data_IF_673381297939
#
_entry.id   IF_673381297939
#
_cell.length_a   1.000
_cell.length_b   1.000
_cell.length_c   1.000
_cell.angle_alpha   90.00
_cell.angle_beta   90.00
_cell.angle_gamma   90.00
#
_symmetry.space_group_name_H-M   'P 1'
#
loop_
_entity.id
_entity.type
_entity.pdbx_description
1 polymer ?
#
# COMPACT_ATOMS: atom_id res chain seq x y z
N UNK A 1 -17.59 -43.48 22.70
CA UNK A 1 -17.22 -42.51 23.12
C UNK A 1 -15.93 -41.72 21.34
N UNK A 2 -16.90 -41.32 20.06
CA UNK A 2 -16.11 -41.28 18.52
C UNK A 2 -15.10 -39.90 19.07
N UNK A 3 -13.98 -40.04 18.72
CA UNK A 3 -13.21 -38.84 18.62
C UNK A 3 -13.54 -38.59 16.90
N UNK A 4 -14.30 -37.81 16.84
CA UNK A 4 -14.89 -36.84 15.77
C UNK A 4 -13.23 -36.02 15.34
N UNK A 5 -13.04 -36.38 14.18
CA UNK A 5 -11.49 -36.30 13.15
C UNK A 5 -11.60 -34.73 12.57
N UNK A 6 -10.72 -33.67 13.73
CA UNK A 6 -10.79 -32.34 13.11
C UNK A 6 -10.74 -32.21 11.91
N UNK A 7 -9.39 -33.03 11.19
CA UNK A 7 -9.05 -33.06 10.13
C UNK A 7 -10.37 -33.17 8.76
N UNK A 8 -11.65 -34.09 9.28
CA UNK A 8 -13.06 -34.80 8.29
C UNK A 8 -13.83 -33.36 8.38
N UNK A 9 -14.05 -32.37 9.60
CA UNK A 9 -14.54 -31.04 9.41
C UNK A 9 -13.89 -30.35 8.16
N UNK A 10 -12.85 -29.82 8.34
CA UNK A 10 -12.09 -28.98 7.14
C UNK A 10 -12.32 -29.18 5.89
N UNK A 11 -12.02 -30.82 5.65
CA UNK A 11 -12.17 -31.32 4.43
C UNK A 11 -13.86 -31.10 3.77
N UNK A 12 -14.37 -31.23 4.70
CA UNK A 12 -16.02 -30.40 4.35
C UNK A 12 -16.59 -29.09 4.10
N UNK A 13 -15.75 -28.59 4.25
CA UNK A 13 -16.14 -26.60 4.33
C UNK A 13 -15.55 -26.55 2.50
N UNK A 14 -14.23 -26.85 2.45
CA UNK A 14 -13.41 -26.74 1.41
C UNK A 14 -14.57 -27.31 0.23
N UNK A 15 -15.36 -28.26 0.16
CA UNK A 15 -16.28 -28.68 -0.55
C UNK A 15 -17.11 -27.79 -1.05
N UNK A 16 -17.86 -26.99 -0.70
CA UNK A 16 -18.80 -25.71 -0.45
C UNK A 16 -18.10 -24.31 -0.66
N UNK A 17 -16.83 -24.11 -0.59
CA UNK A 17 -16.61 -22.50 -0.35
C UNK A 17 -16.81 -21.97 -1.28
N UNK A 18 -17.82 -20.93 -1.87
CA UNK A 18 -17.92 -19.97 -2.91
C UNK A 18 -17.07 -19.04 -2.87
N UNK A 19 -16.17 -18.89 -3.69
CA UNK A 19 -15.26 -17.35 -3.60
C UNK A 19 -16.22 -16.45 -4.57
N UNK A 20 -16.74 -16.49 -5.18
CA UNK A 20 -17.28 -15.95 -5.83
C UNK A 20 -18.01 -14.76 -5.46
N UNK A 21 -19.16 -15.77 -4.54
CA UNK A 21 -19.79 -15.14 -3.59
C UNK A 21 -19.51 -14.16 -2.11
N UNK A 22 -18.23 -14.59 -1.87
CA UNK A 22 -17.30 -14.06 -0.83
C UNK A 22 -17.01 -12.74 -1.40
N UNK A 23 -16.44 -12.78 -2.31
CA UNK A 23 -15.60 -11.44 -3.02
C UNK A 23 -16.69 -10.34 -3.14
N UNK A 24 -17.96 -11.03 -3.98
CA UNK A 24 -19.09 -9.57 -4.13
C UNK A 24 -19.61 -9.37 -3.59
N UNK A 25 -19.94 -10.16 -1.95
CA UNK A 25 -20.18 -9.28 -0.77
C UNK A 25 -19.41 -8.64 0.09
N UNK A 26 -17.78 -8.90 -0.19
CA UNK A 26 -16.99 -7.96 0.14
C UNK A 26 -17.20 -6.84 -0.60
N UNK A 27 -17.19 -6.61 -2.17
CA UNK A 27 -16.90 -6.10 -2.53
C UNK A 27 -18.37 -5.11 -2.27
N UNK A 28 -19.51 -5.54 -2.25
CA UNK A 28 -20.56 -4.88 -1.86
C UNK A 28 -20.94 -3.97 -0.80
N UNK A 29 -20.03 -4.59 -0.06
CA UNK A 29 -20.08 -3.82 1.03
C UNK A 29 -19.24 -2.11 1.44
N UNK A 30 -18.61 -2.05 0.06
CA UNK A 30 -17.67 -0.76 -0.06
C UNK A 30 -16.76 -0.24 0.92
N UNK A 31 -16.90 -1.43 2.47
CA UNK A 31 -16.06 -0.83 3.30
C UNK A 31 -14.15 -1.55 3.55
N UNK A 32 -14.17 -2.31 2.65
CA UNK A 32 -13.33 -3.34 2.82
C UNK A 32 -12.05 -3.77 3.62
N UNK A 33 -11.54 -4.24 4.08
CA UNK A 33 -10.97 -4.61 5.16
C UNK A 33 -11.14 -4.42 6.43
N UNK A 34 -11.03 -2.90 6.59
CA UNK A 34 -11.40 -1.89 7.62
C UNK A 34 -12.72 -2.02 8.26
N UNK A 35 -13.42 -2.68 7.23
CA UNK A 35 -15.18 -3.19 7.38
C UNK A 35 -15.28 -4.22 8.18
N UNK A 36 -14.13 -5.41 8.01
CA UNK A 36 -14.40 -6.43 8.54
C UNK A 36 -14.01 -6.42 9.80
N UNK A 37 -12.80 -5.63 10.19
CA UNK A 37 -12.52 -5.29 11.19
C UNK A 37 -13.41 -4.76 12.37
N UNK A 38 -14.19 -3.85 11.69
CA UNK A 38 -15.04 -2.93 12.31
C UNK A 38 -16.46 -4.04 12.80
N UNK A 39 -16.59 -4.35 12.10
CA UNK A 39 -18.03 -5.62 12.09
C UNK A 39 -17.19 -6.79 13.04
N UNK A 40 -16.05 -6.54 13.84
CA UNK A 40 -15.59 -7.79 14.52
C UNK A 40 -15.23 -9.32 14.16
N UNK A 41 -14.86 -9.17 12.68
CA UNK A 41 -14.06 -10.50 12.21
C UNK A 41 -13.19 -11.25 13.38
N UNK A 42 -13.46 -12.58 13.15
CA UNK A 42 -12.94 -13.14 14.24
C UNK A 42 -11.90 -13.96 13.62
N UNK A 43 -12.00 -14.51 12.24
CA UNK A 43 -10.86 -15.34 11.57
C UNK A 43 -10.93 -14.31 10.21
N UNK A 44 -9.64 -14.40 9.38
CA UNK A 44 -9.63 -13.99 8.06
C UNK A 44 -10.15 -14.78 6.89
N UNK A 45 -10.99 -14.14 6.80
CA UNK A 45 -12.15 -14.96 5.46
C UNK A 45 -11.00 -15.14 3.98
N UNK A 46 -11.61 -16.65 3.59
CA UNK A 46 -10.95 -17.62 2.60
C UNK A 46 -10.23 -16.90 1.68
N UNK A 47 -10.93 -15.72 0.77
CA UNK A 47 -10.68 -15.41 -0.16
C UNK A 47 -8.99 -14.12 -0.01
N UNK A 48 -8.90 -14.18 1.51
CA UNK A 48 -7.28 -13.32 1.20
C UNK A 48 -6.24 -14.83 1.30
N UNK A 49 -6.41 -16.23 1.81
CA UNK A 49 -5.34 -17.13 1.70
C UNK A 49 -4.48 -17.16 0.42
N UNK A 50 -3.56 -17.25 0.32
CA UNK A 50 -2.88 -17.14 -0.55
C UNK A 50 -2.22 -18.66 -0.41
N UNK A 51 -2.72 -19.47 -1.87
CA UNK A 51 -2.57 -21.32 -1.67
C UNK A 51 -0.90 -20.98 -1.94
N UNK A 52 0.02 -20.11 -3.00
CA UNK A 52 1.38 -19.91 -2.97
C UNK A 52 2.39 -19.58 -1.59
N UNK A 53 1.59 -19.18 -0.70
CA UNK A 53 2.72 -18.82 0.49
C UNK A 53 3.16 -20.38 0.94
N UNK A 54 4.23 -20.82 -0.05
CA UNK A 54 5.38 -21.53 0.63
C UNK A 54 6.30 -21.00 1.53
N UNK A 55 5.36 -20.61 2.78
CA UNK A 55 6.15 -20.47 4.06
C UNK A 55 7.69 -21.18 4.37
N UNK A 56 8.06 -21.88 3.78
CA UNK A 56 9.24 -22.09 3.39
C UNK A 56 10.30 -21.19 2.59
N UNK A 57 9.69 -20.88 1.83
CA UNK A 57 10.51 -19.67 1.40
C UNK A 57 10.86 -18.36 2.29
N UNK A 58 10.25 -18.45 3.92
CA UNK A 58 10.89 -17.42 4.64
C UNK A 58 11.32 -18.23 6.25
N UNK A 59 12.53 -18.07 6.13
CA UNK A 59 13.36 -18.17 7.25
C UNK A 59 13.54 -19.23 8.06
N UNK A 60 13.72 -20.29 7.61
CA UNK A 60 14.55 -21.50 8.15
C UNK A 60 16.15 -22.26 7.89
N UNK A 61 16.63 -20.84 8.40
CA UNK A 61 18.34 -20.86 7.59
C UNK A 61 18.94 -19.64 8.59
N UNK A 62 20.33 -20.23 9.16
CA UNK A 62 21.04 -19.75 10.17
C UNK A 62 22.20 -18.94 8.90
N UNK A 63 21.73 -18.42 8.02
CA UNK A 63 22.89 -17.82 6.98
C UNK A 63 22.01 -16.12 6.40
N UNK A 64 21.61 -15.37 7.43
CA UNK A 64 21.25 -13.97 7.05
C UNK A 64 23.12 -13.49 7.07
N UNK A 65 23.60 -13.46 5.95
CA UNK A 65 25.05 -12.67 5.84
C UNK A 65 24.76 -11.53 5.36
N UNK A 66 24.74 -10.36 6.13
CA UNK A 66 24.79 -8.83 5.81
C UNK A 66 24.27 -8.72 4.78
N UNK A 67 22.95 -8.58 3.92
CA UNK A 67 22.22 -7.84 3.27
C UNK A 67 22.05 -6.54 3.46
N UNK A 68 22.64 -5.32 3.37
CA UNK A 68 22.09 -4.05 3.71
C UNK A 68 21.93 -3.64 2.27
N UNK A 69 20.41 -3.32 2.98
CA UNK A 69 20.13 -2.35 1.32
C UNK A 69 20.68 -1.16 1.25
N UNK A 70 21.04 -0.42 -0.11
CA UNK A 70 21.97 0.48 0.11
C UNK A 70 20.73 1.79 0.57
N UNK A 71 21.95 2.75 1.09
CA UNK A 71 21.26 4.21 1.54
C UNK A 71 22.06 5.04 0.85
N UNK A 72 21.41 5.90 0.25
CA UNK A 72 21.28 7.26 -0.85
C UNK A 72 21.46 8.48 0.05
N UNK A 73 22.55 9.18 0.53
CA UNK A 73 22.37 10.87 1.35
C UNK A 73 22.66 11.49 0.02
N UNK A 74 21.69 12.14 -0.02
CA UNK A 74 21.34 13.64 -0.96
C UNK A 74 21.57 15.11 -0.09
N UNK A 75 22.45 14.92 1.15
CA UNK A 75 22.65 16.02 1.72
C UNK A 75 24.11 17.40 0.57
N UNK A 76 23.56 18.09 0.52
CA UNK A 76 24.23 18.74 -0.38
C UNK A 76 24.78 18.38 -1.68
N UNK A 77 23.45 17.55 -2.34
CA UNK A 77 23.47 17.91 -3.90
C UNK A 77 23.65 18.73 -4.73
N UNK A 78 22.63 19.84 -4.38
CA UNK A 78 22.60 20.98 -4.77
C UNK A 78 23.83 21.88 -4.70
N UNK A 79 24.57 21.77 -3.77
CA UNK A 79 25.93 22.98 -3.99
C UNK A 79 26.75 22.36 -4.50
N UNK A 80 27.62 21.41 -4.64
CA UNK A 80 28.36 20.53 -5.45
C UNK A 80 28.48 19.72 -6.31
N UNK A 81 28.57 20.09 -7.81
CA UNK A 81 28.17 19.07 -9.16
C UNK A 81 29.15 17.71 -9.07
N UNK A 82 30.18 17.67 -8.52
CA UNK A 82 30.76 16.44 -8.23
C UNK A 82 30.19 15.57 -7.17
N UNK A 83 29.47 16.03 -6.11
CA UNK A 83 28.97 15.50 -4.88
C UNK A 83 27.88 14.77 -5.57
N UNK A 84 26.89 15.17 -6.91
CA UNK A 84 25.94 15.23 -7.85
C UNK A 84 26.13 14.31 -8.35
N UNK A 85 27.29 14.00 -9.14
CA UNK A 85 27.46 12.82 -10.03
C UNK A 85 28.05 11.21 -9.37
N UNK A 86 28.20 11.69 -8.11
CA UNK A 86 28.82 10.42 -7.49
C UNK A 86 27.20 10.05 -7.08
N UNK A 87 26.34 11.05 -6.05
CA UNK A 87 25.28 10.73 -5.98
C UNK A 87 24.74 9.84 -6.90
N UNK A 88 24.70 10.20 -8.00
CA UNK A 88 23.75 9.62 -9.21
C UNK A 88 24.50 8.60 -9.69
N UNK A 89 25.88 8.41 -9.71
CA UNK A 89 26.21 7.25 -9.53
C UNK A 89 25.76 6.01 -8.46
N UNK A 90 25.87 6.64 -7.41
CA UNK A 90 25.32 5.07 -6.53
C UNK A 90 23.49 5.22 -6.45
N UNK A 91 22.79 5.78 -7.30
CA UNK A 91 21.61 5.90 -7.69
C UNK A 91 21.51 4.78 -8.89
N UNK A 92 22.08 5.18 -9.76
CA UNK A 92 22.51 4.09 -11.09
C UNK A 92 22.72 2.65 -10.15
N UNK A 93 23.73 2.04 -9.42
CA UNK A 93 24.22 1.14 -9.26
C UNK A 93 23.03 0.05 -8.30
N UNK A 94 22.53 0.90 -7.88
CA UNK A 94 21.51 0.80 -6.75
C UNK A 94 20.06 0.25 -7.52
N UNK A 95 19.80 0.53 -8.89
CA UNK A 95 18.50 0.84 -9.61
C UNK A 95 19.20 -0.41 -10.36
N UNK A 96 20.54 -0.99 -10.66
CA UNK A 96 20.65 -1.94 -11.89
C UNK A 96 20.86 -3.37 -11.08
N UNK A 97 21.74 -3.08 -9.73
CA UNK A 97 22.04 -4.16 -8.60
C UNK A 97 20.97 -4.77 -7.65
N UNK A 98 20.45 -3.91 -7.17
CA UNK A 98 18.98 -3.44 -5.76
C UNK A 98 17.79 -3.63 -6.48
N UNK A 99 17.42 -3.38 -7.75
CA UNK A 99 16.22 -2.47 -8.33
C UNK A 99 15.35 -1.85 -6.57
N UNK A 100 16.28 -1.33 -5.75
CA UNK A 100 15.68 -0.85 -4.30
C UNK A 100 16.69 -0.23 -3.93
N UNK A 101 16.28 0.86 -2.83
CA UNK A 101 17.14 1.60 -2.52
C UNK A 101 16.78 2.67 -0.99
N UNK A 102 17.05 3.29 -0.32
CA UNK A 102 16.54 4.19 0.74
C UNK A 102 17.22 5.53 0.54
N UNK A 103 16.73 6.71 0.57
CA UNK A 103 16.86 7.96 0.37
C UNK A 103 17.11 8.47 1.83
N UNK A 104 17.93 9.27 2.06
CA UNK A 104 18.12 10.46 3.66
C UNK A 104 18.52 11.41 3.25
N UNK A 105 18.12 12.71 4.07
CA UNK A 105 18.32 14.16 3.65
C UNK A 105 17.98 14.49 2.67
N UNK A 106 16.67 13.94 2.19
CA UNK A 106 15.87 14.18 0.82
C UNK A 106 15.50 15.85 0.61
N UNK A 107 15.23 16.49 1.82
CA UNK A 107 14.58 17.83 2.02
C UNK A 107 13.77 17.92 2.11
N UNK A 108 12.57 16.80 2.26
CA UNK A 108 11.24 16.96 2.48
C UNK A 108 11.51 16.98 4.26
N UNK A 109 10.83 17.93 4.62
CA UNK A 109 11.04 18.09 6.45
C UNK A 109 9.96 17.04 7.00
N UNK A 110 10.56 16.69 8.24
CA UNK A 110 9.78 15.18 8.88
C UNK A 110 8.31 15.63 9.50
N UNK A 111 7.98 16.69 10.28
CA UNK A 111 6.90 17.16 10.60
C UNK A 111 5.59 16.85 8.93
N UNK A 112 6.27 16.92 7.67
CA UNK A 112 5.42 17.17 6.65
C UNK A 112 4.81 15.36 6.61
N UNK A 113 6.12 14.44 6.87
CA UNK A 113 6.28 12.95 6.77
C UNK A 113 5.08 12.30 7.47
N UNK A 114 5.08 12.93 9.30
CA UNK A 114 4.26 12.53 10.15
C UNK A 114 2.81 13.28 10.14
N UNK A 115 2.17 14.36 9.52
CA UNK A 115 1.47 14.54 9.07
C UNK A 115 0.68 13.69 7.74
N UNK A 116 1.40 13.17 7.19
CA UNK A 116 1.16 12.60 5.74
C UNK A 116 0.14 11.40 6.47
N UNK A 117 1.33 10.33 7.51
CA UNK A 117 0.59 9.30 8.23
C UNK A 117 -0.48 9.79 9.34
N UNK A 118 -0.09 10.72 10.00
CA UNK A 118 -1.17 10.69 10.85
C UNK A 118 -2.70 10.97 9.49
N UNK A 119 -2.42 12.08 8.72
CA UNK A 119 -3.73 12.05 7.63
C UNK A 119 -4.32 10.98 7.13
N UNK A 120 -3.48 9.74 6.60
CA UNK A 120 -3.88 8.51 6.48
C UNK A 120 -4.70 7.92 7.50
N UNK A 121 -3.95 7.78 8.51
CA UNK A 121 -4.78 7.23 9.85
C UNK A 121 -6.04 7.84 10.28
N UNK A 122 -6.01 9.19 9.87
CA UNK A 122 -7.32 9.71 9.91
C UNK A 122 -8.28 9.41 9.15
N UNK A 123 -7.93 9.35 8.01
CA UNK A 123 -9.33 8.82 6.58
C UNK A 123 -9.33 7.55 7.18
N UNK A 124 -8.60 6.91 7.05
CA UNK A 124 -8.83 5.14 7.38
C UNK A 124 -9.36 5.28 9.08
N UNK A 125 -9.41 5.90 9.85
CA UNK A 125 -10.50 6.07 10.96
C UNK A 125 -11.70 6.65 10.93
N UNK A 126 -12.45 7.36 9.85
CA UNK A 126 -13.56 8.45 9.82
C UNK A 126 -14.44 6.78 9.54
N UNK A 127 -15.39 6.92 10.23
CA UNK A 127 -16.80 6.82 9.80
C UNK A 127 -17.29 5.81 8.43
N UNK A 128 -17.24 4.37 8.29
CA UNK A 128 -17.38 3.79 7.10
C UNK A 128 -18.46 4.31 5.52
N UNK A 129 -19.08 5.04 6.70
CA UNK A 129 -20.40 6.25 5.20
C UNK A 129 -19.23 7.29 4.71
N UNK A 130 -18.42 7.85 5.21
CA UNK A 130 -17.31 8.70 4.79
C UNK A 130 -16.63 8.05 4.12
N UNK A 131 -16.16 6.97 4.11
CA UNK A 131 -14.67 6.07 3.84
C UNK A 131 -15.47 5.62 2.36
N UNK A 132 -16.77 5.25 2.15
CA UNK A 132 -17.81 4.61 1.47
C UNK A 132 -18.19 6.01 -0.10
N UNK A 133 -17.56 6.59 0.24
CA UNK A 133 -18.18 8.15 -0.73
C UNK A 133 -16.71 8.02 -1.74
N UNK A 134 -15.77 7.80 -0.87
CA UNK A 134 -14.58 7.23 -2.04
C UNK A 134 -14.30 6.24 -2.71
N UNK A 135 -15.09 5.30 -2.12
CA UNK A 135 -15.05 3.90 -2.60
C UNK A 135 -15.39 3.37 -4.27
N UNK A 136 -14.63 3.65 -4.87
CA UNK A 136 -14.67 2.79 -6.36
C UNK A 136 -13.79 1.97 -6.90
N UNK A 137 -14.20 1.54 -8.00
CA UNK A 137 -13.21 0.22 -8.84
C UNK A 137 -13.24 0.85 -10.42
N UNK A 138 -13.87 2.34 -10.49
CA UNK A 138 -13.67 2.89 -11.98
C UNK A 138 -12.14 3.79 -11.98
N UNK A 139 -11.35 3.10 -12.99
CA UNK A 139 -10.70 4.25 -13.19
C UNK A 139 -10.32 5.39 -13.87
N UNK A 140 -11.61 6.23 -13.75
CA UNK A 140 -11.93 7.38 -14.28
C UNK A 140 -11.64 8.36 -13.44
N UNK A 141 -11.86 8.10 -11.67
CA UNK A 141 -11.76 8.68 -10.62
C UNK A 141 -10.95 8.91 -10.54
N UNK A 142 -10.26 9.94 -10.23
CA UNK A 142 -8.90 10.52 -9.53
C UNK A 142 -8.82 10.23 -8.36
N UNK A 143 -9.29 10.35 -7.57
CA UNK A 143 -9.67 9.91 -5.96
C UNK A 143 -10.17 8.87 -5.88
N UNK A 144 -10.10 7.35 -5.37
CA UNK A 144 -10.22 6.23 -4.90
C UNK A 144 -9.58 5.57 -3.75
N UNK A 145 -10.79 4.71 -3.22
CA UNK A 145 -10.77 4.03 -1.86
C UNK A 145 -11.49 2.64 -2.00
N UNK A 146 -10.39 1.64 -2.30
CA UNK A 146 -10.50 0.38 -2.57
C UNK A 146 -9.58 -0.47 -1.53
N UNK A 147 -9.80 -2.07 -1.97
CA UNK A 147 -9.23 -2.92 -0.90
C UNK A 147 -7.72 -3.14 -2.46
N UNK A 148 -8.54 -3.84 -3.04
CA UNK A 148 -7.83 -4.84 -4.22
C UNK A 148 -8.39 -4.42 -5.77
N UNK A 149 -7.28 -3.66 -6.22
CA UNK A 149 -7.32 -3.35 -7.57
C UNK A 149 -7.52 -4.56 -8.50
N UNK A 150 -7.36 -5.65 -8.67
CA UNK A 150 -7.34 -6.56 -9.25
C UNK A 150 -8.30 -8.02 -8.90
N UNK A 151 -9.23 -7.40 -7.48
CA UNK A 151 -10.10 -8.18 -6.90
C UNK A 151 -11.01 -9.50 -7.43
N UNK A 152 -11.21 -9.29 -8.65
CA UNK A 152 -11.74 -10.74 -9.24
C UNK A 152 -11.03 -10.98 -10.06
N UNK A 153 -9.51 -11.04 -10.38
CA UNK A 153 -8.54 -11.67 -10.98
C UNK A 153 -7.35 -12.30 -10.48
N UNK A 154 -7.18 -11.95 -9.35
CA UNK A 154 -5.92 -12.63 -8.64
C UNK A 154 -6.35 -13.42 -8.01
N UNK A 155 -5.91 -14.45 -7.70
CA UNK A 155 -6.44 -15.91 -6.71
C UNK A 155 -6.56 -15.77 -5.59
N UNK A 156 -5.84 -14.80 -4.65
CA UNK A 156 -6.23 -14.19 -3.55
C UNK A 156 -6.02 -12.94 -3.34
N UNK A 157 -6.56 -11.87 -2.45
CA UNK A 157 -7.12 -10.59 -2.32
C UNK A 157 -6.14 -10.59 -1.35
N UNK A 158 -5.09 -9.15 -1.15
CA UNK A 158 -4.35 -8.39 -0.41
C UNK A 158 -5.33 -8.23 0.94
N UNK A 159 -4.80 -8.55 2.42
CA UNK A 159 -5.62 -8.25 3.29
C UNK A 159 -5.19 -6.14 3.49
N UNK A 160 -5.59 -5.73 2.83
CA UNK A 160 -5.12 -3.94 2.92
C UNK A 160 -6.32 -3.50 2.19
N UNK A 161 -6.25 -1.96 2.80
CA UNK A 161 -7.62 -1.08 2.19
C UNK A 161 -6.04 0.29 1.86
N UNK A 162 -6.46 0.39 0.70
CA UNK A 162 -5.65 1.83 -0.14
C UNK A 162 -6.60 2.74 -0.33
N UNK A 163 -6.25 4.43 -0.16
CA UNK A 163 -6.35 5.34 -0.69
C UNK A 163 -5.73 5.68 -1.63
N UNK A 164 -6.07 6.33 -2.99
CA UNK A 164 -5.24 6.10 -4.17
C UNK A 164 -6.04 7.49 -4.72
N UNK A 165 -4.98 8.45 -5.44
CA UNK A 165 -5.05 9.62 -6.12
C UNK A 165 -4.46 8.96 -7.80
N UNK A 166 -4.95 9.54 -8.65
CA UNK A 166 -4.16 9.80 -9.98
C UNK A 166 -4.19 11.19 -10.27
N UNK A 167 -2.72 11.54 -10.58
CA UNK A 167 -2.05 12.53 -10.58
C UNK A 167 -1.89 13.23 -12.05
N UNK A 168 -1.99 12.36 -12.73
CA UNK A 168 -1.88 12.24 -14.26
C UNK A 168 -3.00 12.17 -15.01
N UNK A 169 -3.30 12.39 -16.13
CA UNK A 169 -2.42 13.86 -17.09
C UNK A 169 -3.30 15.01 -16.35
N UNK A 170 -4.17 14.85 -16.08
CA UNK A 170 -4.69 16.34 -14.59
C UNK A 170 -4.91 15.59 -13.25
N UNK A 171 -4.16 16.30 -12.37
CA UNK A 171 -4.42 16.17 -10.55
C UNK A 171 -6.18 16.75 -10.61
N UNK A 172 -6.05 15.43 -9.47
CA UNK A 172 -7.59 16.17 -8.62
C UNK A 172 -7.45 17.51 -7.94
N UNK A 173 -9.04 18.56 -8.09
CA UNK A 173 -8.83 19.51 -7.41
C UNK A 173 -8.91 19.45 -5.72
N UNK A 174 -8.30 20.31 -4.77
CA UNK A 174 -8.14 20.41 -3.82
C UNK A 174 -9.66 19.63 -2.91
N UNK A 175 -10.57 19.65 -3.44
CA UNK A 175 -12.09 20.02 -2.98
C UNK A 175 -12.26 18.45 -3.39
N UNK A 176 -11.39 17.22 -3.94
CA UNK A 176 -11.66 16.09 -4.69
C UNK A 176 -10.79 15.27 -3.06
N UNK A 177 -10.25 15.59 -2.72
CA UNK A 177 -9.32 14.90 -1.61
C UNK A 177 -10.13 14.46 -1.07
N UNK A 178 -9.93 13.75 0.46
CA UNK A 178 -11.17 14.01 2.12
C UNK A 178 -10.40 14.73 3.18
N UNK A 179 -11.03 15.65 3.22
CA UNK A 179 -10.65 16.96 4.26
C UNK A 179 -10.05 16.39 4.59
N UNK A 180 -9.80 15.20 6.06
CA UNK A 180 -9.44 15.14 6.65
C UNK A 180 -7.87 14.78 6.58
N UNK A 181 -6.99 14.78 5.21
CA UNK A 181 -5.80 14.64 4.65
C UNK A 181 -5.55 15.21 3.69
N UNK A 182 -6.42 15.87 3.67
CA UNK A 182 -6.35 16.82 1.75
C UNK A 182 -4.85 18.04 2.26
N UNK A 183 -4.50 18.75 3.33
CA UNK A 183 -3.71 19.90 3.12
C UNK A 183 -2.14 18.73 3.59
N UNK A 184 -2.02 17.81 3.73
CA UNK A 184 -1.07 16.82 4.23
C UNK A 184 -0.92 16.19 2.26
N UNK A 185 -1.85 15.58 1.64
CA UNK A 185 -1.65 15.54 0.32
C UNK A 185 -0.98 16.53 -0.31
N UNK A 186 -1.44 17.44 -0.75
CA UNK A 186 -1.82 18.63 -1.09
C UNK A 186 0.18 18.79 -0.77
N UNK A 187 0.54 19.62 0.40
CA UNK A 187 2.26 19.65 0.78
C UNK A 187 3.13 18.87 0.54
N UNK A 188 2.74 17.11 0.62
CA UNK A 188 3.47 16.11 0.05
C UNK A 188 3.71 16.01 -1.14
N UNK A 189 2.86 16.02 -1.90
CA UNK A 189 2.34 16.02 -3.62
C UNK A 189 3.37 17.71 -4.23
N UNK A 190 3.20 18.62 -3.58
CA UNK A 190 3.94 19.84 -3.88
C UNK A 190 5.01 19.40 -3.96
N UNK A 191 6.36 19.03 -2.59
CA UNK A 191 7.79 18.56 -2.45
C UNK A 191 8.13 18.28 -3.56
N UNK A 192 7.01 16.49 -3.65
CA UNK A 192 7.67 15.70 -4.91
C UNK A 192 7.54 16.13 -6.21
N UNK A 193 6.85 17.15 -6.79
CA UNK A 193 6.86 17.50 -7.81
C UNK A 193 8.24 18.97 -7.92
N UNK A 194 8.31 19.10 -6.89
CA UNK A 194 9.20 20.46 -7.20
C UNK A 194 10.64 19.23 -6.94
N UNK A 195 10.55 18.53 -6.18
CA UNK A 195 11.96 17.33 -6.61
C UNK A 195 12.12 17.02 -7.40
N UNK A 196 11.20 16.39 -8.39
CA UNK A 196 10.87 15.52 -10.19
C UNK A 196 11.66 16.85 -10.68
N UNK A 197 11.07 18.27 -10.32
CA UNK A 197 11.46 19.55 -11.81
C UNK A 197 12.92 19.74 -11.42
N UNK A 198 13.75 19.79 -10.32
CA UNK A 198 14.86 19.51 -10.27
C UNK A 198 16.04 18.34 -10.72
N UNK A 199 15.27 17.00 -10.84
CA UNK A 199 16.12 15.58 -11.95
C UNK A 199 16.07 15.86 -12.91
N UNK A 200 14.82 16.93 -13.50
CA UNK A 200 15.01 16.70 -15.41
C UNK A 200 15.85 17.55 -15.91
N UNK A 201 16.90 18.51 -15.02
CA UNK A 201 17.70 19.56 -15.83
C UNK A 201 19.03 18.75 -15.18
#
# INVERSE_FOLDING_TARGET
>A
MAATSTDKLEAGIVSSYDRKSEIKAFDDSKTGVQGLVENGVTKVPLMFYSENSNLNDGVTGASYSKISIPIIDLTGIHDDPILRDHVVGKVRYACEKWGFFQVINHGIPTHVLDEMIKGTCRFHQQDAKVRKEYYTREVSRKVAYLSNYTLFEDPSADWRDTLAFSLAPHPPEAEEFPAVCRFAIIVILLLLLSALAHVRT
#
